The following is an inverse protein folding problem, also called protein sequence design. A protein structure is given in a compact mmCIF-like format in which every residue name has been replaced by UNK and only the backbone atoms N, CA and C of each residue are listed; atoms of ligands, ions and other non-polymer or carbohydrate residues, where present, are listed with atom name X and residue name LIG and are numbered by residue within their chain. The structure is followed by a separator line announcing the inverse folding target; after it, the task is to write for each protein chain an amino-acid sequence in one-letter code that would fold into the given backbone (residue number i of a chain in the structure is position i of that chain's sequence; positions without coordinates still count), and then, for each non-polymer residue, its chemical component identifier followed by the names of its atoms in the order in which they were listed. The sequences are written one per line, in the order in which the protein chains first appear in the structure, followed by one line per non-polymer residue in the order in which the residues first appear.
data_IF_823075081159
#
_entry.id   IF_823075081159
#
_cell.length_a   1.000
_cell.length_b   1.000
_cell.length_c   1.000
_cell.angle_alpha   90.00
_cell.angle_beta   90.00
_cell.angle_gamma   90.00
#
_symmetry.space_group_name_H-M   'P 1'
#
loop_
_entity.id
_entity.type
_entity.pdbx_description
1 polymer ?
#
# COMPACT_ATOMS: atom_id res chain seq x y z
N UNK A 1 5.49 -21.36 -7.51
CA UNK A 1 6.72 -20.04 -7.72
C UNK A 1 5.93 -19.42 -6.45
N UNK A 2 6.63 -19.29 -4.99
CA UNK A 2 5.76 -18.74 -3.97
C UNK A 2 5.89 -17.24 -4.55
N UNK A 3 3.97 -16.88 -4.32
CA UNK A 3 3.66 -15.41 -4.22
C UNK A 3 4.33 -14.33 -4.03
N UNK A 4 5.26 -14.56 -2.56
CA UNK A 4 6.09 -13.68 -2.14
C UNK A 4 6.97 -13.46 -2.93
N UNK A 5 7.53 -14.39 -3.69
CA UNK A 5 9.15 -14.45 -4.31
C UNK A 5 8.58 -13.92 -5.86
N UNK A 6 7.50 -13.95 -6.25
CA UNK A 6 6.84 -12.78 -7.36
C UNK A 6 7.04 -11.60 -7.52
N UNK A 7 6.39 -10.83 -6.19
CA UNK A 7 6.65 -10.11 -5.68
C UNK A 7 8.20 -9.30 -5.72
N UNK A 8 8.31 -10.49 -4.76
CA UNK A 8 10.26 -9.64 -4.21
C UNK A 8 10.60 -9.52 -5.96
N UNK A 9 10.54 -10.09 -6.72
CA UNK A 9 11.20 -10.46 -7.93
C UNK A 9 10.58 -9.08 -9.09
N UNK A 10 9.45 -8.91 -9.01
CA UNK A 10 9.21 -7.03 -9.40
C UNK A 10 9.74 -6.09 -9.17
N UNK A 11 9.23 -6.31 -7.53
CA UNK A 11 9.76 -4.91 -6.82
C UNK A 11 10.36 -4.98 -6.68
N UNK A 12 11.34 -5.62 -6.08
CA UNK A 12 12.93 -5.75 -5.95
C UNK A 12 13.83 -5.75 -6.85
N UNK A 13 13.31 -5.99 -8.02
CA UNK A 13 14.61 -5.90 -9.18
C UNK A 13 14.47 -4.12 -9.43
N UNK A 14 12.75 -3.40 -9.23
CA UNK A 14 12.26 -2.12 -9.56
C UNK A 14 13.47 -1.71 -8.58
N UNK A 15 13.28 -1.97 -7.62
CA UNK A 15 14.27 -1.15 -6.55
C UNK A 15 15.91 -1.16 -6.31
N UNK A 16 16.16 -1.98 -6.50
CA UNK A 16 17.30 -2.60 -7.32
C UNK A 16 18.02 -1.75 -8.41
N UNK A 17 17.10 -1.27 -9.49
CA UNK A 17 17.39 -0.60 -10.31
C UNK A 17 17.54 1.08 -10.02
N UNK A 18 16.46 0.88 -8.95
CA UNK A 18 16.11 2.79 -8.67
C UNK A 18 17.24 2.83 -7.44
N UNK A 19 18.05 1.77 -6.79
CA UNK A 19 18.74 2.13 -5.67
C UNK A 19 20.27 3.22 -6.07
N UNK A 20 21.26 2.74 -7.14
CA UNK A 20 22.02 3.13 -7.89
C UNK A 20 21.91 4.53 -7.93
N UNK A 21 21.01 5.25 -8.66
CA UNK A 21 20.67 6.41 -9.44
C UNK A 21 20.35 7.16 -7.75
N UNK A 22 19.65 6.63 -7.03
CA UNK A 22 19.66 7.11 -5.59
C UNK A 22 20.92 7.59 -4.62
N UNK A 23 21.35 6.76 -4.80
CA UNK A 23 23.02 6.74 -4.01
C UNK A 23 23.92 8.06 -4.51
N UNK A 24 23.63 7.82 -6.06
CA UNK A 24 24.59 9.06 -6.93
C UNK A 24 23.81 9.99 -6.83
N UNK A 25 22.70 10.62 -6.41
CA UNK A 25 22.27 11.92 -6.33
C UNK A 25 21.94 12.11 -5.08
N UNK A 26 22.68 11.61 -4.07
CA UNK A 26 23.26 12.16 -2.82
C UNK A 26 22.25 12.11 -1.23
N UNK A 27 23.01 11.68 -0.08
CA UNK A 27 22.17 11.52 1.02
C UNK A 27 20.83 11.94 1.40
N UNK A 28 20.34 13.33 1.06
CA UNK A 28 19.18 13.82 1.14
C UNK A 28 17.97 13.25 0.37
N UNK A 29 18.03 13.11 -0.63
CA UNK A 29 17.33 12.39 -2.12
C UNK A 29 17.62 10.71 -1.40
N UNK A 30 18.09 9.99 -0.58
CA UNK A 30 18.20 8.44 -0.29
C UNK A 30 17.39 8.95 1.04
N UNK A 31 17.13 9.98 1.67
CA UNK A 31 16.86 10.18 3.00
C UNK A 31 14.95 10.21 2.53
N UNK A 32 14.90 11.13 1.58
CA UNK A 32 13.28 11.35 0.74
C UNK A 32 12.16 10.30 0.73
N UNK A 33 13.33 9.54 -0.20
CA UNK A 33 13.04 8.01 -0.64
C UNK A 33 12.39 7.38 0.08
N UNK A 34 13.49 7.33 1.21
CA UNK A 34 13.00 6.46 2.52
C UNK A 34 11.85 6.81 3.27
N UNK A 35 11.98 8.26 3.26
CA UNK A 35 10.59 8.79 4.39
C UNK A 35 9.32 8.71 3.33
N UNK A 36 9.28 8.51 1.69
CA UNK A 36 7.87 8.06 1.37
C UNK A 36 7.85 6.50 1.15
N UNK A 37 8.96 5.63 1.32
CA UNK A 37 8.57 4.48 1.75
C UNK A 37 8.32 4.03 2.96
N UNK A 38 8.60 4.92 3.71
CA UNK A 38 7.52 4.73 4.99
C UNK A 38 6.37 5.40 5.49
N UNK A 39 6.02 6.36 4.60
CA UNK A 39 4.57 6.94 4.61
C UNK A 39 3.96 6.22 3.89
N UNK A 40 4.09 5.28 2.79
CA UNK A 40 3.53 4.20 2.33
C UNK A 40 3.29 3.42 3.14
N UNK A 41 4.44 2.73 3.81
CA UNK A 41 3.96 1.23 4.88
C UNK A 41 3.06 1.77 6.17
N UNK A 42 3.09 2.89 6.27
CA UNK A 42 2.10 4.01 7.48
C UNK A 42 0.71 3.94 7.48
N UNK A 43 0.61 4.72 6.28
CA UNK A 43 -0.32 4.91 5.12
C UNK A 43 -1.33 3.47 4.75
N UNK A 44 -0.35 2.52 4.31
CA UNK A 44 -1.23 1.28 4.33
C UNK A 44 -2.06 0.43 5.89
N UNK A 45 -0.53 0.95 6.75
CA UNK A 45 -1.43 -0.08 8.19
C UNK A 45 -2.16 1.06 8.69
N UNK A 46 -2.55 2.07 8.37
CA UNK A 46 -3.26 2.98 8.97
C UNK A 46 -4.97 2.61 8.28
N UNK A 47 -4.92 2.30 6.84
CA UNK A 47 -5.82 2.05 5.74
C UNK A 47 -6.70 0.39 6.55
N UNK A 48 -5.26 -0.22 6.86
CA UNK A 48 -6.09 -1.62 7.20
C UNK A 48 -6.58 -1.47 8.74
N UNK A 49 -5.93 -0.62 9.71
CA UNK A 49 -6.80 -0.12 11.25
C UNK A 49 -8.26 0.16 10.56
N UNK A 50 -8.20 1.24 9.60
CA UNK A 50 -9.54 2.06 9.63
C UNK A 50 -10.98 0.72 9.39
N UNK A 51 -9.81 0.31 8.57
CA UNK A 51 -10.70 -0.87 7.66
C UNK A 51 -11.43 -2.30 8.89
N UNK A 52 -10.03 -2.56 9.52
CA UNK A 52 -10.48 -3.33 10.64
C UNK A 52 -11.28 -3.04 11.69
N UNK A 53 -11.25 -1.60 12.79
CA UNK A 53 -12.00 -1.49 13.05
C UNK A 53 -13.55 -0.87 12.92
N UNK A 54 -13.50 -0.30 11.52
CA UNK A 54 -14.86 0.17 10.94
C UNK A 54 -15.92 -0.39 10.13
N UNK A 55 -14.61 -1.27 9.22
CA UNK A 55 -15.93 -1.39 8.41
C UNK A 55 -15.49 -3.19 8.20
N UNK A 56 -14.77 -4.20 8.58
CA UNK A 56 -14.97 -5.57 8.79
C UNK A 56 -15.76 -5.97 9.23
N UNK A 57 -16.30 -5.09 10.36
CA UNK A 57 -17.69 -5.76 11.10
C UNK A 57 -18.87 -5.65 10.32
N UNK A 58 -18.85 -4.47 9.55
CA UNK A 58 -19.87 -3.99 8.86
C UNK A 58 -20.61 -4.67 7.57
N UNK A 59 -19.20 -5.01 6.74
CA UNK A 59 -19.33 -5.81 5.68
C UNK A 59 -19.41 -7.65 5.71
N UNK A 60 -19.50 -8.22 7.36
CA UNK A 60 -19.09 -9.29 7.63
C UNK A 60 -18.07 -10.03 7.48
N UNK A 61 -18.14 -11.50 6.91
CA UNK A 61 -17.35 -12.80 5.90
C UNK A 61 -17.89 -11.86 4.77
N UNK A 62 -17.10 -11.26 4.15
CA UNK A 62 -17.15 -10.95 2.56
C UNK A 62 -17.30 -12.79 1.95
N UNK A 63 -16.88 -13.42 2.69
CA UNK A 63 -16.50 -14.89 1.89
C UNK A 63 -18.21 -14.95 1.20
N UNK A 64 -18.83 -14.66 2.21
CA UNK A 64 -20.75 -14.87 2.13
C UNK A 64 -21.43 -14.17 1.18
N UNK A 65 -20.76 -12.74 0.42
CA UNK A 65 -20.75 -12.18 -0.96
C UNK A 65 -21.24 -12.47 -2.15
N UNK A 66 -21.85 -12.54 -2.71
CA UNK A 66 -21.99 -12.94 -4.35
C UNK A 66 -21.00 -12.01 -4.61
N UNK A 67 -20.38 -12.46 -5.63
CA UNK A 67 -18.97 -12.21 -6.63
C UNK A 67 -19.35 -10.43 -7.24
N UNK A 68 -20.85 -10.07 -7.51
CA UNK A 68 -20.35 -8.85 -7.96
C UNK A 68 -20.47 -7.57 -6.06
N UNK A 69 -21.24 -8.23 -5.27
CA UNK A 69 -20.62 -7.39 -3.49
C UNK A 69 -19.28 -7.74 -3.24
N UNK A 70 -18.68 -8.81 -3.60
CA UNK A 70 -17.46 -9.02 -3.26
C UNK A 70 -16.53 -7.55 -4.00
N UNK A 71 -16.64 -7.58 -5.31
CA UNK A 71 -16.07 -6.82 -5.96
C UNK A 71 -16.06 -5.25 -5.59
N UNK A 72 -17.27 -4.90 -5.29
CA UNK A 72 -18.01 -4.00 -4.84
C UNK A 72 -17.15 -3.32 -3.68
N UNK A 73 -16.98 -4.19 -2.36
CA UNK A 73 -16.39 -4.04 -1.16
C UNK A 73 -14.80 -4.08 -1.23
N UNK A 74 -14.48 -4.98 -2.18
CA UNK A 74 -12.73 -4.79 -2.77
C UNK A 74 -12.38 -3.14 -3.71
N UNK A 75 -13.23 -2.95 -4.06
CA UNK A 75 -12.93 -1.42 -5.10
C UNK A 75 -13.35 -0.44 -3.97
N UNK A 76 -14.13 -0.43 -2.88
CA UNK A 76 -14.25 0.74 -1.69
C UNK A 76 -13.12 0.42 -0.85
N UNK A 77 -12.33 -0.75 -0.39
CA UNK A 77 -11.14 -1.04 0.09
C UNK A 77 -9.94 -0.04 -1.02
N UNK A 78 -9.79 -0.51 -1.82
CA UNK A 78 -8.81 0.04 -2.66
C UNK A 78 -8.44 1.42 -2.71
N UNK A 79 -10.34 2.20 -2.89
CA UNK A 79 -10.12 3.40 -2.77
C UNK A 79 -10.02 4.40 -1.33
N UNK A 80 -10.66 3.50 -0.35
CA UNK A 80 -10.38 4.13 1.15
C UNK A 80 -8.33 4.12 0.98
N UNK A 81 -7.71 3.33 1.15
CA UNK A 81 -6.28 2.87 1.04
C UNK A 81 -5.54 3.97 -0.16
N UNK A 82 -5.95 4.42 -1.09
CA UNK A 82 -5.17 5.33 -2.21
C UNK A 82 -5.69 6.56 -1.27
N UNK A 83 -7.11 7.34 -0.62
CA UNK A 83 -7.39 8.06 0.00
C UNK A 83 -6.28 8.55 1.32
N UNK A 84 -6.19 7.61 2.19
CA UNK A 84 -5.07 7.53 3.06
C UNK A 84 -3.66 7.89 2.49
N UNK A 85 -3.50 7.37 1.74
CA UNK A 85 -2.20 7.06 1.13
C UNK A 85 -1.85 9.03 0.02
N UNK A 86 -2.81 9.15 -0.51
CA UNK A 86 -2.54 10.37 -0.97
C UNK A 86 -3.11 11.42 -0.37
N UNK A 87 -3.73 11.38 1.25
CA UNK A 87 -3.32 12.34 2.12
C UNK A 87 -1.98 12.54 2.81
N UNK A 88 -1.43 10.92 3.16
CA UNK A 88 -0.30 11.31 4.00
C UNK A 88 1.43 12.00 2.91
N UNK A 89 0.48 11.83 1.23
CA UNK A 89 1.79 12.10 0.74
C UNK A 89 1.59 13.20 0.49
N UNK A 90 0.41 14.06 0.33
CA UNK A 90 0.30 15.47 0.15
C UNK A 90 0.20 16.25 1.51
N UNK A 91 0.63 15.49 2.73
CA UNK A 91 0.84 16.22 3.88
C UNK A 91 -0.01 16.61 5.14
N UNK A 92 -1.25 15.75 4.78
CA UNK A 92 -1.47 15.86 6.22
C UNK A 92 -1.09 14.58 7.33
#
# INVERSE_FOLDING_TARGET
MSEVKKYFLRFGIALLIALPFLLITGRETLRIFLYKITMCAVGVALAELIWAAFFKPVYGATENLDEVGRISVLIFRGLLYIGILLGLMLGL
#
